data_IF_448537244692
#
_entry.id   IF_448537244692
#
_cell.length_a   1.000
_cell.length_b   1.000
_cell.length_c   1.000
_cell.angle_alpha   90.00
_cell.angle_beta   90.00
_cell.angle_gamma   90.00
#
_symmetry.space_group_name_H-M   'P 1'
#
loop_
_entity.id
_entity.type
_entity.pdbx_description
1 polymer ?
#
# COMPACT_ATOMS: atom_id res chain seq x y z
N UNK A 1 -26.52 4.15 -25.14
CA UNK A 1 -25.66 3.18 -24.07
C UNK A 1 -23.97 3.11 -24.71
N UNK A 2 -23.29 3.13 -23.25
CA UNK A 2 -21.50 2.85 -23.82
C UNK A 2 -21.35 2.02 -24.42
N UNK A 3 -20.65 2.08 -25.60
CA UNK A 3 -19.47 0.79 -25.94
C UNK A 3 -18.82 -0.13 -24.99
N UNK A 4 -18.39 -1.17 -25.08
CA UNK A 4 -17.95 -2.12 -24.57
C UNK A 4 -16.97 -2.55 -25.28
N UNK A 5 -15.82 -2.88 -24.39
CA UNK A 5 -15.14 -4.18 -25.02
C UNK A 5 -14.58 -5.38 -24.09
N UNK A 6 -13.86 -6.38 -24.75
CA UNK A 6 -13.17 -7.05 -23.63
C UNK A 6 -11.71 -6.72 -23.64
N UNK A 7 -11.70 -6.99 -22.06
CA UNK A 7 -10.48 -6.40 -21.00
C UNK A 7 -9.18 -7.18 -21.68
N UNK A 8 -9.19 -8.43 -22.54
CA UNK A 8 -8.48 -9.45 -21.88
C UNK A 8 -7.90 -10.27 -21.02
N UNK A 9 -8.35 -9.65 -20.10
CA UNK A 9 -8.32 -10.42 -18.98
C UNK A 9 -9.62 -11.60 -18.17
N UNK A 10 -9.71 -12.15 -18.06
CA UNK A 10 -10.75 -13.39 -17.18
C UNK A 10 -11.62 -12.60 -16.90
N UNK A 11 -10.85 -12.17 -15.63
CA UNK A 11 -11.40 -12.20 -14.33
C UNK A 11 -12.30 -10.51 -14.18
N UNK A 12 -11.57 -9.69 -14.92
CA UNK A 12 -12.16 -8.42 -15.38
C UNK A 12 -13.09 -8.28 -16.61
N UNK A 13 -13.65 -9.19 -17.28
CA UNK A 13 -14.57 -8.62 -18.39
C UNK A 13 -14.24 -8.12 -19.00
N UNK A 14 -15.79 -7.58 -19.45
CA UNK A 14 -15.83 -6.02 -20.49
C UNK A 14 -15.73 -5.12 -19.64
N UNK A 15 -15.30 -3.88 -20.52
CA UNK A 15 -14.93 -2.58 -19.93
C UNK A 15 -15.14 -1.30 -20.95
N UNK A 16 -15.62 -0.34 -20.62
CA UNK A 16 -15.84 0.49 -21.33
C UNK A 16 -14.74 0.61 -22.78
N UNK A 17 -15.24 0.69 -23.91
CA UNK A 17 -14.45 1.40 -25.10
C UNK A 17 -13.21 1.67 -25.02
N UNK A 18 -13.17 3.44 -23.90
CA UNK A 18 -12.30 4.14 -24.07
C UNK A 18 -11.87 3.78 -22.29
N UNK A 19 -11.60 2.54 -21.89
CA UNK A 19 -10.98 2.32 -20.87
C UNK A 19 -9.57 1.66 -21.29
N UNK A 20 -8.76 1.47 -20.48
CA UNK A 20 -7.14 0.55 -20.78
C UNK A 20 -6.75 0.08 -19.49
N UNK A 21 -6.35 -1.60 -19.69
CA UNK A 21 -6.17 -2.33 -18.77
C UNK A 21 -4.32 -1.89 -18.59
N UNK A 22 -3.95 -2.01 -17.17
CA UNK A 22 -2.60 -1.51 -17.31
C UNK A 22 -2.05 -2.08 -16.24
N UNK A 23 -0.86 -2.74 -16.06
CA UNK A 23 -0.42 -3.61 -15.15
C UNK A 23 0.07 -2.69 -13.77
N UNK A 24 0.33 -2.70 -12.69
CA UNK A 24 0.49 -1.60 -11.66
C UNK A 24 1.53 -1.61 -11.50
N UNK A 25 2.71 -2.39 -12.08
CA UNK A 25 3.73 -1.76 -12.65
C UNK A 25 4.29 -0.48 -13.29
N UNK A 26 3.12 0.29 -13.84
CA UNK A 26 3.53 1.01 -14.86
C UNK A 26 2.87 2.37 -14.41
N UNK A 27 1.76 2.25 -13.16
CA UNK A 27 1.44 3.37 -12.40
C UNK A 27 1.93 4.03 -11.24
N UNK A 28 3.51 2.93 -10.58
CA UNK A 28 3.47 3.02 -9.85
C UNK A 28 5.16 3.02 -9.91
N UNK A 29 6.05 3.80 -8.83
CA UNK A 29 7.51 2.98 -8.42
C UNK A 29 7.48 2.46 -6.91
N UNK A 30 8.53 1.94 -6.54
CA UNK A 30 8.38 0.34 -5.87
C UNK A 30 10.01 1.23 -4.86
N UNK A 31 9.50 1.25 -3.06
CA UNK A 31 10.35 1.15 -2.19
C UNK A 31 10.61 0.54 -1.10
N UNK A 32 10.98 0.82 -0.52
CA UNK A 32 10.82 -0.06 0.91
C UNK A 32 10.75 0.81 1.94
N UNK A 33 10.29 0.61 2.38
CA UNK A 33 9.89 0.82 4.37
C UNK A 33 11.45 0.92 4.88
N UNK A 34 11.35 1.52 6.00
CA UNK A 34 12.65 1.77 6.76
C UNK A 34 13.60 0.30 7.36
N UNK A 35 14.89 0.49 7.28
CA UNK A 35 15.51 -0.20 7.76
C UNK A 35 15.48 -0.74 9.27
N UNK A 36 14.57 -0.45 9.53
CA UNK A 36 14.64 -0.78 11.73
C UNK A 36 13.72 -2.12 11.62
N UNK A 37 13.85 -2.06 13.19
CA UNK A 37 13.23 -3.05 14.42
C UNK A 37 11.98 -2.02 15.18
N UNK A 38 11.28 -3.09 15.73
CA UNK A 38 10.56 -2.50 16.81
C UNK A 38 11.25 -1.44 17.87
N UNK A 39 12.42 -2.26 18.40
CA UNK A 39 13.24 -1.42 19.22
C UNK A 39 13.75 0.31 18.72
N UNK A 40 13.65 0.68 17.20
CA UNK A 40 13.78 1.93 17.11
C UNK A 40 12.79 2.73 17.28
N UNK A 41 11.64 1.93 17.67
CA UNK A 41 10.13 2.79 18.08
C UNK A 41 10.15 3.84 19.29
N UNK A 42 9.80 5.09 19.38
CA UNK A 42 10.11 5.86 20.26
C UNK A 42 8.72 6.94 20.84
N UNK A 43 8.52 7.34 21.78
CA UNK A 43 7.22 7.89 22.71
C UNK A 43 6.90 8.85 21.49
N UNK A 44 7.66 9.68 20.83
CA UNK A 44 7.81 11.61 20.25
C UNK A 44 8.76 10.99 19.53
N UNK A 45 8.22 11.96 18.11
CA UNK A 45 8.96 12.04 16.73
C UNK A 45 8.32 11.99 15.18
N UNK A 46 8.90 11.35 14.71
CA UNK A 46 8.09 11.22 13.12
C UNK A 46 7.56 10.03 12.96
N UNK A 47 5.76 10.46 12.14
CA UNK A 47 5.12 9.32 12.40
C UNK A 47 5.83 8.12 11.30
N UNK A 48 5.68 6.58 12.16
CA UNK A 48 6.13 5.79 10.83
C UNK A 48 4.34 4.54 11.05
N UNK A 49 4.28 4.04 10.00
CA UNK A 49 3.64 2.94 9.72
C UNK A 49 4.20 1.67 9.25
N UNK A 50 4.34 0.50 10.38
CA UNK A 50 4.84 -0.60 9.93
C UNK A 50 3.99 -2.03 9.25
N UNK A 51 4.47 -2.97 9.59
CA UNK A 51 3.82 -3.73 8.87
C UNK A 51 3.03 -4.38 9.70
N UNK A 52 2.81 -4.42 10.92
CA UNK A 52 2.33 -4.66 12.34
C UNK A 52 1.03 -4.08 12.50
N UNK A 53 1.55 -2.66 11.94
CA UNK A 53 0.24 -1.41 11.91
C UNK A 53 -1.16 -1.90 10.75
N UNK A 54 -0.43 -2.28 9.54
CA UNK A 54 -1.53 -2.71 8.80
C UNK A 54 -1.81 -3.75 8.71
N UNK A 55 -1.33 -4.73 9.16
CA UNK A 55 -2.18 -6.19 9.72
C UNK A 55 -3.50 -5.90 11.39
N UNK A 56 -3.18 -4.55 11.68
CA UNK A 56 -4.24 -4.32 12.72
C UNK A 56 -5.39 -4.73 12.51
N UNK A 57 -6.73 -4.29 12.95
CA UNK A 57 -7.68 -4.47 13.32
C UNK A 57 -8.94 -3.33 12.54
N UNK A 58 -7.76 -2.00 13.19
CA UNK A 58 -8.17 -1.25 13.57
C UNK A 58 -7.70 -0.42 12.08
N UNK A 59 -7.01 -0.96 11.45
CA UNK A 59 -6.38 -0.46 9.85
C UNK A 59 -7.69 -0.69 8.82
N UNK A 60 -8.36 0.21 8.44
CA UNK A 60 -9.19 0.33 7.09
C UNK A 60 -9.05 0.57 5.77
N UNK A 61 -7.76 0.72 5.27
CA UNK A 61 -6.79 0.60 4.66
C UNK A 61 -6.89 1.87 3.68
N UNK A 62 -8.24 2.37 3.11
CA UNK A 62 -8.72 3.40 2.34
C UNK A 62 -8.03 5.02 2.81
N UNK A 63 -7.98 5.08 4.30
CA UNK A 63 -7.23 6.19 4.62
C UNK A 63 -6.31 5.99 6.41
N UNK A 64 -6.04 7.25 6.27
CA UNK A 64 -4.67 6.58 7.50
C UNK A 64 -5.42 7.10 8.87
N UNK A 65 -5.90 6.14 9.95
CA UNK A 65 -6.33 6.86 11.22
C UNK A 65 -5.05 6.54 11.93
N UNK A 66 -5.26 7.49 12.81
CA UNK A 66 -4.07 7.87 14.03
C UNK A 66 -3.49 7.44 14.71
N UNK A 67 -4.68 5.88 15.09
CA UNK A 67 -4.20 4.88 16.52
C UNK A 67 -3.13 4.04 15.63
N UNK A 68 -2.86 3.89 14.35
CA UNK A 68 -2.09 3.35 13.20
C UNK A 68 -0.51 3.79 13.38
N UNK A 69 -0.40 5.44 13.75
CA UNK A 69 1.00 5.92 13.74
C UNK A 69 1.66 5.62 14.97
N UNK A 70 2.75 4.95 14.97
CA UNK A 70 4.01 4.97 16.32
C UNK A 70 4.98 6.08 15.73
N UNK A 71 6.32 6.34 15.89
CA UNK A 71 7.03 7.12 16.35
C UNK A 71 8.50 6.94 16.20
N UNK A 72 9.02 7.29 14.90
CA UNK A 72 10.65 7.60 14.71
C UNK A 72 11.66 8.79 15.11
N UNK A 73 12.95 8.32 15.18
CA UNK A 73 13.44 9.29 15.52
C UNK A 73 13.36 10.24 14.10
N UNK A 74 13.75 11.77 14.22
CA UNK A 74 13.82 12.46 13.17
C UNK A 74 14.91 12.86 12.13
N UNK A 75 16.25 12.27 13.03
CA UNK A 75 17.31 11.65 12.28
C UNK A 75 17.27 10.95 10.82
N UNK A 76 16.34 10.04 10.91
CA UNK A 76 15.52 9.22 9.67
C UNK A 76 14.99 10.54 8.37
N UNK A 77 14.80 11.55 8.80
CA UNK A 77 14.32 12.50 7.53
C UNK A 77 15.34 12.62 6.86
N UNK A 78 16.59 13.12 7.34
CA UNK A 78 18.27 13.04 7.13
C UNK A 78 18.52 12.16 6.16
N UNK A 79 18.54 10.91 6.99
CA UNK A 79 19.38 9.63 6.30
C UNK A 79 18.48 8.78 5.83
N UNK A 80 17.23 8.68 5.93
CA UNK A 80 16.44 7.72 4.78
C UNK A 80 15.11 8.91 4.24
N UNK A 81 15.48 9.55 3.21
CA UNK A 81 14.36 10.06 2.87
C UNK A 81 13.37 9.74 1.78
N UNK A 82 14.22 8.32 1.45
CA UNK A 82 13.45 7.42 0.30
C UNK A 82 12.08 6.57 1.17
N UNK A 83 12.34 6.69 1.89
CA UNK A 83 11.33 5.69 3.20
C UNK A 83 10.24 6.57 3.55
N UNK A 84 10.08 8.08 3.39
CA UNK A 84 9.11 8.72 3.07
C UNK A 84 7.63 8.98 2.46
N UNK A 85 6.36 8.39 2.67
CA UNK A 85 5.38 8.67 1.95
C UNK A 85 4.99 9.76 1.56
N UNK A 86 3.81 10.33 0.62
CA UNK A 86 3.12 10.93 0.40
C UNK A 86 1.86 11.02 -0.45
N UNK A 87 0.86 12.06 -0.10
CA UNK A 87 -0.30 11.43 -0.43
C UNK A 87 -0.54 11.10 -1.69
N UNK A 88 -1.48 9.96 -2.26
CA UNK A 88 -1.53 9.00 -2.55
C UNK A 88 -0.45 7.52 -3.23
N UNK A 89 0.21 7.71 -2.55
CA UNK A 89 1.12 6.88 -2.18
C UNK A 89 0.27 4.99 -1.18
N UNK A 90 0.57 4.62 -1.50
CA UNK A 90 0.95 2.92 -0.97
C UNK A 90 1.72 2.17 -0.02
N UNK A 91 1.13 1.70 0.92
CA UNK A 91 2.38 1.41 1.88
C UNK A 91 1.49 -0.33 2.31
N UNK A 92 2.78 -1.34 1.51
CA UNK A 92 2.10 -2.64 1.65
C UNK A 92 2.54 -3.55 2.60
N UNK A 93 2.08 -4.01 3.46
CA UNK A 93 2.91 -5.35 4.24
C UNK A 93 3.66 -6.32 3.58
N UNK A 94 5.02 -6.40 3.47
CA UNK A 94 5.90 -7.44 2.69
C UNK A 94 5.74 -9.02 3.06
N UNK A 95 5.09 -9.38 4.51
CA UNK A 95 4.94 -10.43 5.30
C UNK A 95 3.58 -10.39 5.71
N UNK A 96 2.99 -11.78 5.83
CA UNK A 96 1.90 -11.77 6.54
C UNK A 96 1.88 -13.43 7.25
N UNK A 97 1.33 -13.37 8.19
CA UNK A 97 1.30 -14.78 9.30
C UNK A 97 0.04 -15.75 8.03
N UNK A 98 -0.85 -15.28 7.53
CA UNK A 98 -1.71 -15.52 7.00
C UNK A 98 -2.20 -15.46 5.23
N UNK A 99 -3.21 -16.16 5.24
CA UNK A 99 -3.48 -15.88 3.50
C UNK A 99 -4.35 -14.85 3.86
N UNK A 100 -5.56 -14.37 4.86
CA UNK A 100 -6.01 -13.06 4.67
C UNK A 100 -5.39 -11.94 4.69
N UNK A 101 -4.35 -11.60 5.28
CA UNK A 101 -3.43 -10.49 5.76
C UNK A 101 -2.62 -10.55 4.42
N UNK A 102 -2.35 -11.32 3.13
CA UNK A 102 -1.79 -10.81 2.28
C UNK A 102 -2.45 -10.57 1.26
N UNK A 103 -1.69 -9.27 1.23
CA UNK A 103 -1.96 -7.74 0.30
C UNK A 103 -2.88 -6.68 1.44
N UNK A 104 -2.82 -7.05 2.59
CA UNK A 104 -2.99 -5.85 3.38
C UNK A 104 -2.18 -4.72 2.68
N UNK A 105 -3.01 -3.54 2.89
CA UNK A 105 -2.12 -1.96 2.95
C UNK A 105 -2.83 -0.97 3.85
N UNK A 106 -2.25 0.63 3.74
CA UNK A 106 -2.90 1.68 3.94
C UNK A 106 -2.70 2.46 2.65
N UNK A 107 -3.36 3.32 2.18
CA UNK A 107 -3.25 4.09 1.08
C UNK A 107 -3.41 5.59 2.22
N UNK A 108 -2.16 6.30 1.96
CA UNK A 108 -1.48 7.52 2.08
C UNK A 108 -2.84 8.75 1.94
N UNK A 109 -4.04 9.07 2.19
CA UNK A 109 -5.02 9.90 2.23
C UNK A 109 -4.70 11.49 2.32
N UNK A 110 -3.79 12.03 3.23
CA UNK A 110 -3.22 13.25 2.81
C UNK A 110 -1.74 13.38 3.33
N UNK A 111 -1.15 14.46 3.20
CA UNK A 111 0.08 14.84 3.07
C UNK A 111 0.84 15.34 4.21
N UNK A 112 1.35 14.35 4.96
CA UNK A 112 2.23 14.57 5.92
C UNK A 112 3.46 14.26 6.28
N UNK A 113 4.02 13.95 7.16
CA UNK A 113 5.28 14.05 7.37
C UNK A 113 5.28 12.71 8.14
N UNK A 114 5.18 11.36 7.12
CA UNK A 114 5.17 9.60 7.35
C UNK A 114 6.25 9.21 6.28
N UNK A 115 6.98 8.20 8.00
CA UNK A 115 7.65 6.94 7.01
C UNK A 115 7.13 5.46 6.92
N UNK A 116 7.19 4.98 5.38
CA UNK A 116 7.04 3.28 5.91
C UNK A 116 7.83 2.74 6.80
N UNK A 117 7.50 1.89 7.43
CA UNK A 117 8.52 1.40 8.66
C UNK A 117 8.84 0.07 7.73
N UNK A 118 9.18 -0.81 9.13
CA UNK A 118 9.68 -1.81 8.87
C UNK A 118 8.99 -3.15 8.23
N UNK A 119 9.14 -4.25 7.44
CA UNK A 119 8.65 -5.04 6.67
C UNK A 119 6.95 -4.20 5.77
N UNK A 120 7.63 -3.58 5.10
CA UNK A 120 6.68 -3.01 4.41
C UNK A 120 7.57 -2.29 2.81
N UNK A 121 6.61 -2.28 1.80
CA UNK A 121 6.71 -2.23 0.61
C UNK A 121 5.96 -0.99 -0.35
N UNK A 122 6.66 0.20 -0.52
CA UNK A 122 6.02 1.86 -1.13
C UNK A 122 5.23 1.37 -2.05
N UNK A 123 4.38 1.43 -2.59
CA UNK A 123 4.34 1.92 -4.22
C UNK A 123 4.29 3.53 -4.13
N UNK A 124 4.90 4.36 -4.95
CA UNK A 124 5.02 5.79 -5.02
C UNK A 124 4.00 5.64 -6.54
N UNK A 125 3.27 6.69 -5.87
CA UNK A 125 2.53 7.10 -7.24
C UNK A 125 3.72 7.84 -8.63
N UNK A 126 3.33 7.68 -9.78
CA UNK A 126 3.96 8.23 -11.01
C UNK A 126 2.82 9.26 -11.27
N UNK A 127 2.05 9.22 -11.42
CA UNK A 127 0.78 9.69 -12.38
C UNK A 127 -0.29 10.58 -11.44
N UNK A 128 -0.42 11.74 -11.89
CA UNK A 128 -1.87 12.10 -11.16
C UNK A 128 -3.43 11.40 -11.40
N UNK A 129 -3.42 10.20 -10.74
CA UNK A 129 -4.75 9.38 -10.93
C UNK A 129 -5.46 9.46 -9.61
N UNK A 130 -6.56 8.89 -10.09
CA UNK A 130 -7.14 8.95 -8.91
C UNK A 130 -6.50 7.39 -7.98
N UNK A 131 -6.13 7.84 -7.51
CA UNK A 131 -5.46 6.67 -6.59
C UNK A 131 -6.43 5.89 -5.00
N UNK A 132 -7.53 6.31 -5.02
CA UNK A 132 -8.19 6.51 -3.83
C UNK A 132 -9.52 5.13 -4.59
N UNK A 133 -9.46 5.69 -5.80
CA UNK A 133 -10.28 4.35 -6.44
C UNK A 133 -9.50 2.62 -6.20
N UNK A 134 -8.17 3.36 -6.75
CA UNK A 134 -7.74 2.30 -6.63
C UNK A 134 -7.10 1.31 -5.16
N UNK A 135 -7.35 2.27 -3.88
CA UNK A 135 -7.01 1.86 -2.52
C UNK A 135 -8.67 1.09 -2.24
N UNK A 136 -9.75 1.18 -2.70
CA UNK A 136 -11.48 0.53 -2.95
C UNK A 136 -10.68 -0.98 -3.98
N UNK A 137 -10.40 -0.83 -4.67
CA UNK A 137 -9.81 -2.35 -6.09
C UNK A 137 -9.21 -2.95 -4.96
N UNK A 138 -7.90 -2.49 -4.54
CA UNK A 138 -7.37 -3.62 -3.51
C UNK A 138 -7.56 -3.73 -2.50
N UNK A 139 -8.79 -3.64 -1.87
CA UNK A 139 -9.68 -4.20 -0.63
C UNK A 139 -10.53 -5.21 -1.63
N UNK A 140 -10.78 -5.75 -2.64
CA UNK A 140 -11.77 -7.03 -3.34
C UNK A 140 -11.15 -7.64 -3.27
N UNK A 141 -12.09 -8.92 -3.30
CA UNK A 141 -11.76 -10.56 -3.76
C UNK A 141 -11.04 -10.56 -4.64
N UNK A 142 -11.46 -10.02 -5.71
CA UNK A 142 -11.01 -10.23 -7.00
C UNK A 142 -9.28 -9.65 -6.98
N UNK A 143 -9.38 -8.94 -7.05
CA UNK A 143 -7.67 -8.58 -6.71
C UNK A 143 -6.62 -9.13 -5.69
N UNK A 144 -7.46 -9.05 -4.18
CA UNK A 144 -6.29 -10.16 -3.11
C UNK A 144 -6.38 -11.17 -3.57
N UNK A 145 -7.63 -12.12 -4.25
CA UNK A 145 -6.96 -13.61 -4.91
C UNK A 145 -6.00 -14.03 -6.12
N UNK A 146 -5.22 -12.65 -6.32
CA UNK A 146 -4.19 -13.01 -6.98
C UNK A 146 -2.85 -12.91 -6.02
N UNK A 147 -3.01 -12.10 -5.12
CA UNK A 147 -1.67 -11.94 -4.54
C UNK A 147 -1.89 -13.19 -3.68
N UNK A 148 -2.84 -13.65 -3.00
CA UNK A 148 -3.15 -14.97 -2.09
C UNK A 148 -1.77 -15.87 -2.58
N UNK A 149 -2.77 -15.82 -4.24
CA UNK A 149 -2.11 -17.29 -4.78
C UNK A 149 -0.54 -17.32 -5.23
N UNK A 150 0.03 -15.98 -5.08
CA UNK A 150 1.74 -16.08 -4.80
C UNK A 150 2.13 -16.19 -3.58
N UNK A 151 1.37 -15.54 -1.99
CA UNK A 151 1.48 -16.35 -0.84
C UNK A 151 1.84 -17.29 -0.59
N UNK A 152 1.01 -18.38 -1.08
CA UNK A 152 0.82 -19.91 -0.72
C UNK A 152 1.82 -21.19 -1.34
N UNK A 153 3.30 -20.57 -1.94
CA UNK A 153 4.29 -20.74 -1.59
C UNK A 153 5.36 -20.39 -0.85
N UNK A 154 5.03 -19.56 0.33
CA UNK A 154 6.05 -19.38 1.25
C UNK A 154 5.70 -19.94 2.44
N UNK A 155 5.76 -21.45 2.84
CA UNK A 155 5.87 -21.75 4.05
C UNK A 155 6.89 -22.09 4.20
#
# INVERSE_FOLDING_TARGET
MRKMKDSGIEWIGEIPEDWEVKPIKSLFSFGKGLPITKDNLIENGSSVISYGQIHSKNNIGVQIVDDLKRFVSETYLDTNPNSLVHKGDFIFADTSEDLEGCGNFVYVDKEEILFAGYHTIILFSKQNINNKYLAYLFKTDAWRCQIRGLCSGRR
#
